data_IF_770066313402
#
_entry.id   IF_770066313402
#
_cell.length_a   1.000
_cell.length_b   1.000
_cell.length_c   1.000
_cell.angle_alpha   90.00
_cell.angle_beta   90.00
_cell.angle_gamma   90.00
#
_symmetry.space_group_name_H-M   'P 1'
#
loop_
_entity.id
_entity.type
_entity.pdbx_description
1 polymer ?
#
# COMPACT_ATOMS: atom_id res chain seq x y z
N UNK A 1 -19.44 -13.80 -0.97
CA UNK A 1 -19.37 -12.85 -0.24
C UNK A 1 -19.12 -11.13 -0.22
N UNK A 2 -17.86 -11.16 -0.42
CA UNK A 2 -17.05 -10.04 -0.90
C UNK A 2 -17.61 -9.73 -1.95
N UNK A 3 -17.79 -10.37 -3.24
CA UNK A 3 -18.63 -9.45 -4.39
C UNK A 3 -19.73 -9.29 -4.19
N UNK A 4 -20.27 -9.55 -3.53
CA UNK A 4 -21.43 -9.11 -3.22
C UNK A 4 -22.13 -8.05 -2.63
N UNK A 5 -21.19 -7.96 -1.41
CA UNK A 5 -21.30 -7.19 -0.53
C UNK A 5 -20.50 -6.05 -0.95
N UNK A 6 -19.08 -5.92 -1.58
CA UNK A 6 -18.16 -5.38 -1.99
C UNK A 6 -18.93 -4.32 -3.40
N UNK A 7 -19.47 -5.03 -4.40
CA UNK A 7 -19.42 -5.22 -5.65
C UNK A 7 -17.94 -5.07 -6.33
N UNK A 8 -17.17 -5.84 -6.11
CA UNK A 8 -15.55 -5.76 -6.76
C UNK A 8 -15.93 -6.92 -6.59
N UNK A 9 -15.03 -7.30 -8.10
CA UNK A 9 -14.58 -9.01 -8.39
C UNK A 9 -13.00 -9.01 -7.86
N UNK A 10 -13.02 -10.41 -7.71
CA UNK A 10 -12.15 -10.75 -6.43
C UNK A 10 -11.51 -12.44 -6.98
N UNK A 11 -10.29 -12.45 -7.23
CA UNK A 11 -9.49 -13.44 -7.48
C UNK A 11 -8.71 -13.58 -5.95
N UNK A 12 -8.56 -15.04 -5.74
CA UNK A 12 -7.88 -15.46 -4.60
C UNK A 12 -6.61 -16.13 -5.07
N UNK A 13 -5.51 -15.23 -4.40
CA UNK A 13 -4.29 -15.58 -4.68
C UNK A 13 -3.30 -17.03 -4.19
N UNK A 14 -4.19 -16.99 -2.94
CA UNK A 14 -3.69 -18.27 -1.98
C UNK A 14 -5.25 -18.91 -1.22
N UNK A 15 -4.96 -20.02 -1.21
CA UNK A 15 -5.82 -20.92 -0.41
C UNK A 15 -5.39 -21.70 0.30
N UNK A 16 -6.08 -21.89 1.92
CA UNK A 16 -5.49 -22.09 2.59
C UNK A 16 -6.10 -24.30 3.20
N UNK A 17 -5.37 -24.58 3.27
CA UNK A 17 -5.04 -26.12 3.61
C UNK A 17 -5.27 -26.36 4.74
N UNK A 18 -6.55 -26.66 5.19
CA UNK A 18 -6.74 -27.69 6.29
C UNK A 18 -7.50 -25.98 7.10
N UNK A 19 -8.14 -25.90 8.74
CA UNK A 19 -8.51 -25.24 9.63
C UNK A 19 -8.21 -25.68 10.83
N UNK A 20 -7.84 -23.95 11.50
CA UNK A 20 -7.40 -24.34 13.05
C UNK A 20 -6.36 -25.48 13.32
N UNK A 21 -6.47 -26.69 14.36
CA UNK A 21 -5.72 -27.17 14.38
C UNK A 21 -4.82 -28.00 13.55
N UNK A 22 -5.99 -28.14 12.08
CA UNK A 22 -5.70 -29.18 11.09
C UNK A 22 -5.31 -28.29 9.77
N UNK A 23 -4.73 -27.28 10.19
CA UNK A 23 -4.14 -26.00 9.31
C UNK A 23 -2.88 -26.55 9.22
N UNK A 24 -2.54 -26.56 7.92
CA UNK A 24 -1.02 -27.17 7.92
C UNK A 24 -0.66 -26.09 6.51
N UNK A 25 -0.70 -25.13 5.66
CA UNK A 25 -0.20 -24.44 4.94
C UNK A 25 -1.32 -23.58 4.08
N UNK A 26 -0.97 -22.95 3.15
CA UNK A 26 -1.63 -22.56 1.81
C UNK A 26 -1.00 -22.82 0.53
N UNK A 27 -1.71 -22.90 -0.09
CA UNK A 27 -1.12 -23.30 -1.79
C UNK A 27 -1.35 -21.94 -2.78
N UNK A 28 -0.14 -20.99 -2.99
CA UNK A 28 -0.09 -20.48 -3.46
C UNK A 28 -0.56 -20.30 -4.96
N UNK A 29 -1.88 -19.84 -5.32
CA UNK A 29 -2.38 -20.05 -6.87
C UNK A 29 -1.27 -19.24 -8.21
N UNK A 30 -0.95 -18.35 -7.27
CA UNK A 30 -0.53 -17.65 -8.95
C UNK A 30 1.22 -18.39 -8.74
N UNK A 31 1.98 -19.25 -7.94
CA UNK A 31 3.12 -18.89 -8.39
C UNK A 31 3.38 -21.05 -8.11
N UNK A 32 2.07 -21.13 -8.26
CA UNK A 32 1.68 -22.73 -8.56
C UNK A 32 2.45 -23.73 -7.39
N UNK A 33 2.62 -23.11 -6.23
CA UNK A 33 3.55 -23.79 -4.77
C UNK A 33 2.84 -24.05 -3.45
N UNK A 34 2.97 -24.81 -2.99
CA UNK A 34 2.68 -25.03 -1.71
C UNK A 34 3.71 -23.89 -0.11
N UNK A 35 2.89 -23.49 0.34
CA UNK A 35 3.58 -23.11 1.44
C UNK A 35 3.48 -23.25 2.77
N UNK A 36 4.11 -24.19 3.54
CA UNK A 36 3.84 -25.69 4.59
C UNK A 36 4.41 -24.35 6.08
N UNK A 37 3.76 -24.57 6.67
CA UNK A 37 4.14 -23.86 8.10
C UNK A 37 3.79 -24.88 9.08
N UNK A 38 5.06 -25.36 9.96
CA UNK A 38 5.11 -26.07 10.99
C UNK A 38 5.00 -25.36 12.27
N UNK A 39 4.20 -25.91 13.24
CA UNK A 39 4.28 -25.21 14.85
C UNK A 39 4.72 -23.41 14.69
N UNK A 40 5.03 -22.90 15.16
CA UNK A 40 5.67 -21.64 15.33
C UNK A 40 6.70 -21.22 14.40
N UNK A 41 6.35 -21.68 13.25
CA UNK A 41 7.89 -21.18 12.13
C UNK A 41 7.24 -20.27 11.57
N UNK A 42 8.21 -18.97 11.19
CA UNK A 42 7.67 -17.54 10.81
C UNK A 42 7.72 -17.77 9.30
N UNK A 43 8.31 -18.37 8.84
CA UNK A 43 8.83 -18.63 7.40
C UNK A 43 8.22 -20.01 6.57
N UNK A 44 7.49 -20.19 5.54
CA UNK A 44 6.82 -21.65 5.15
C UNK A 44 8.21 -22.06 4.80
N UNK A 45 7.98 -23.43 4.34
CA UNK A 45 8.94 -24.80 3.65
C UNK A 45 7.96 -24.52 2.26
N UNK A 46 8.77 -24.07 1.35
CA UNK A 46 8.22 -24.39 -0.35
C UNK A 46 8.29 -25.67 -0.73
N UNK A 47 7.20 -26.14 -1.44
CA UNK A 47 7.49 -27.21 -1.82
C UNK A 47 6.63 -26.82 -3.24
N UNK A 48 6.83 -27.67 -4.30
CA UNK A 48 6.03 -27.67 -5.61
C UNK A 48 4.83 -27.95 -5.81
N UNK A 49 3.71 -27.20 -6.16
CA UNK A 49 2.52 -27.45 -6.06
C UNK A 49 1.80 -28.34 -6.59
N UNK A 50 3.03 -29.10 -7.64
CA UNK A 50 2.50 -30.70 -7.87
C UNK A 50 2.23 -31.64 -6.52
N UNK A 51 3.27 -31.26 -5.48
CA UNK A 51 2.58 -31.58 -4.69
C UNK A 51 1.08 -32.14 -3.89
N UNK A 52 0.92 -31.45 -4.16
CA UNK A 52 -1.34 -30.86 -3.68
C UNK A 52 -1.74 -31.63 -4.21
N UNK A 53 -1.20 -32.04 -5.78
CA UNK A 53 -1.81 -33.21 -6.44
C UNK A 53 -1.42 -34.68 -6.56
N UNK A 54 -0.24 -34.70 -5.67
CA UNK A 54 -0.52 -36.05 -5.46
C UNK A 54 -1.15 -37.05 -4.86
N UNK A 55 -1.92 -37.94 -4.51
CA UNK A 55 -2.74 -38.69 -4.17
C UNK A 55 -2.24 -38.63 -2.31
N UNK A 56 -2.86 -37.23 -1.72
CA UNK A 56 -2.40 -37.09 -0.25
C UNK A 56 -4.01 -36.78 0.40
N UNK A 57 -4.39 -38.03 1.28
CA UNK A 57 -5.95 -37.75 1.67
C UNK A 57 -6.03 -36.04 2.47
N UNK A 58 -4.38 -35.26 3.33
CA UNK A 58 -4.49 -34.56 3.75
C UNK A 58 -4.82 -33.12 2.81
N UNK A 59 -4.78 -33.25 1.30
CA UNK A 59 -4.96 -32.56 0.67
C UNK A 59 -6.26 -31.91 -0.55
N UNK A 60 -6.73 -33.14 0.00
CA UNK A 60 -7.87 -33.57 -0.83
C UNK A 60 -9.15 -32.53 -1.11
N UNK A 61 -9.72 -32.30 -0.07
CA UNK A 61 -10.37 -31.05 -0.02
C UNK A 61 -9.84 -29.59 -0.12
N UNK A 62 -8.42 -29.17 -0.24
CA UNK A 62 -7.93 -28.27 -0.93
C UNK A 62 -8.23 -28.32 -2.81
N UNK A 63 -7.74 -29.29 -2.59
CA UNK A 63 -7.67 -29.62 -4.30
C UNK A 63 -9.22 -29.56 -5.02
N UNK A 64 -10.18 -29.77 -4.11
CA UNK A 64 -11.57 -29.79 -4.77
C UNK A 64 -12.18 -27.98 -4.86
N UNK A 65 -11.69 -27.34 -3.53
CA UNK A 65 -11.86 -26.28 -3.43
C UNK A 65 -11.34 -25.67 -4.63
N UNK A 66 -9.96 -25.95 -4.98
CA UNK A 66 -9.07 -24.97 -5.69
C UNK A 66 -9.86 -25.29 -7.35
N UNK A 67 -9.87 -26.31 -7.93
CA UNK A 67 -10.85 -26.74 -8.91
C UNK A 67 -12.10 -26.02 -8.88
N UNK A 68 -12.81 -25.96 -7.95
CA UNK A 68 -14.24 -25.36 -7.78
C UNK A 68 -13.92 -23.96 -8.33
N UNK A 69 -13.00 -23.24 -7.53
CA UNK A 69 -12.24 -22.17 -7.65
C UNK A 69 -12.27 -21.16 -9.08
N UNK A 70 -10.93 -22.04 -9.82
CA UNK A 70 -10.68 -22.03 -11.30
C UNK A 70 -11.94 -22.14 -12.41
N UNK A 71 -12.85 -22.76 -11.81
CA UNK A 71 -14.25 -23.21 -12.51
C UNK A 71 -15.57 -22.47 -12.89
N UNK A 72 -15.17 -21.59 -11.61
CA UNK A 72 -16.11 -21.00 -11.11
C UNK A 72 -15.84 -19.49 -10.93
N UNK A 73 -14.76 -19.18 -10.76
CA UNK A 73 -14.21 -17.97 -10.30
C UNK A 73 -13.97 -16.91 -11.05
N UNK A 74 -13.45 -15.96 -10.91
CA UNK A 74 -13.07 -14.70 -11.85
C UNK A 74 -11.60 -15.71 -12.61
N UNK A 75 -11.06 -15.30 -13.75
CA UNK A 75 -9.69 -15.26 -14.40
C UNK A 75 -8.98 -14.41 -13.78
N UNK A 76 -7.58 -15.03 -13.47
CA UNK A 76 -6.51 -13.92 -13.18
C UNK A 76 -6.03 -13.23 -14.36
N UNK A 77 -5.89 -11.47 -14.04
CA UNK A 77 -5.61 -10.46 -15.29
C UNK A 77 -4.66 -9.62 -14.02
N UNK A 78 -3.46 -9.57 -14.44
CA UNK A 78 -2.74 -8.48 -13.96
C UNK A 78 -3.51 -6.85 -14.42
N UNK A 79 -3.74 -6.94 -15.81
CA UNK A 79 -3.92 -5.92 -16.19
C UNK A 79 -5.65 -5.68 -15.45
N UNK A 80 -6.34 -6.19 -15.02
CA UNK A 80 -7.66 -6.03 -14.46
C UNK A 80 -7.04 -5.54 -12.92
N UNK A 81 -6.02 -6.22 -12.41
CA UNK A 81 -5.65 -5.66 -10.84
C UNK A 81 -5.15 -3.92 -10.79
N UNK A 82 -4.36 -3.90 -11.90
CA UNK A 82 -3.97 -2.60 -12.05
C UNK A 82 -4.75 -1.75 -12.74
N UNK A 83 -6.12 -1.91 -13.50
CA UNK A 83 -6.99 -0.87 -13.73
C UNK A 83 -7.84 -0.86 -12.35
N UNK A 84 -7.70 -1.42 -11.44
CA UNK A 84 -8.83 -1.48 -10.07
C UNK A 84 -10.11 -2.24 -10.59
N UNK A 85 -10.55 -3.05 -11.47
CA UNK A 85 -11.12 -3.88 -11.56
C UNK A 85 -11.64 -5.32 -11.60
N UNK A 86 -9.90 -5.64 -11.01
CA UNK A 86 -10.54 -7.19 -10.13
C UNK A 86 -9.40 -6.75 -8.75
N UNK A 87 -9.49 -7.69 -7.69
CA UNK A 87 -8.87 -7.55 -6.54
C UNK A 87 -8.18 -9.04 -5.81
N UNK A 88 -6.88 -8.83 -5.72
CA UNK A 88 -6.37 -10.21 -5.50
C UNK A 88 -6.65 -10.06 -3.94
N UNK A 89 -6.75 -11.31 -3.67
CA UNK A 89 -7.48 -11.83 -1.73
C UNK A 89 -6.64 -12.61 -1.76
N UNK A 90 -5.82 -12.29 -0.36
CA UNK A 90 -4.89 -13.03 0.40
C UNK A 90 -5.58 -13.76 1.80
N UNK A 91 -5.49 -14.91 2.09
CA UNK A 91 -5.46 -16.03 3.30
C UNK A 91 -4.15 -15.55 3.94
N UNK A 92 -4.58 -15.26 5.04
CA UNK A 92 -3.35 -14.85 6.19
C UNK A 92 -3.17 -14.45 7.39
N UNK A 93 -2.73 -14.58 8.51
CA UNK A 93 -2.88 -14.11 9.74
C UNK A 93 -1.35 -13.38 10.00
N UNK A 94 -1.69 -12.43 10.59
CA UNK A 94 -0.47 -10.80 11.16
C UNK A 94 -0.49 -11.51 12.70
N UNK A 95 -0.88 -12.50 13.25
CA UNK A 95 -0.86 -12.85 14.83
C UNK A 95 0.53 -13.74 14.77
N UNK A 96 0.17 -15.07 13.51
CA UNK A 96 0.80 -16.22 13.60
C UNK A 96 1.53 -16.01 12.27
N UNK A 97 1.90 -15.04 11.56
CA UNK A 97 2.88 -14.83 10.51
C UNK A 97 2.67 -15.77 9.11
N UNK A 98 1.83 -16.40 9.02
CA UNK A 98 1.21 -17.14 8.03
C UNK A 98 1.13 -16.16 6.48
N UNK A 99 1.27 -16.65 5.48
CA UNK A 99 0.87 -15.92 3.84
C UNK A 99 1.71 -14.44 3.96
N UNK A 100 1.84 -13.57 5.19
CA UNK A 100 2.14 -12.35 5.26
C UNK A 100 3.38 -12.00 4.07
N UNK A 101 4.58 -12.99 4.43
CA UNK A 101 5.73 -12.60 3.26
C UNK A 101 4.97 -12.74 1.74
N UNK A 102 4.15 -13.35 1.13
CA UNK A 102 3.79 -13.73 0.01
C UNK A 102 2.85 -12.73 0.01
N UNK A 103 2.09 -12.27 0.83
CA UNK A 103 0.88 -10.93 0.56
C UNK A 103 1.79 -9.95 -0.12
N UNK A 104 2.96 -9.36 1.04
CA UNK A 104 3.78 -8.52 0.81
C UNK A 104 4.97 -8.21 -0.52
N UNK A 105 5.08 -9.94 -0.78
CA UNK A 105 6.23 -9.73 -2.12
C UNK A 105 5.38 -9.59 -3.12
N UNK A 106 4.04 -10.05 -3.58
CA UNK A 106 3.20 -10.03 -4.58
C UNK A 106 2.45 -8.78 -4.56
N UNK A 107 2.32 -7.71 -3.35
CA UNK A 107 1.71 -6.55 -3.44
C UNK A 107 2.72 -5.58 -4.02
N UNK A 108 3.94 -5.74 -3.43
CA UNK A 108 4.94 -5.12 -3.97
C UNK A 108 5.27 -5.16 -6.05
N UNK A 109 5.03 -6.46 -6.08
CA UNK A 109 4.81 -6.54 -7.87
C UNK A 109 3.71 -6.00 -8.36
N UNK A 110 2.31 -5.76 -7.66
CA UNK A 110 1.30 -5.43 -8.58
C UNK A 110 1.01 -4.19 -7.77
N UNK A 111 2.05 -3.38 -6.82
CA UNK A 111 1.58 -2.18 -6.48
C UNK A 111 2.02 -1.40 -7.82
N UNK A 112 0.93 -0.12 -8.05
CA UNK A 112 1.15 0.50 -8.99
C UNK A 112 2.12 1.77 -8.67
N UNK A 113 2.83 2.20 -10.10
CA UNK A 113 3.54 3.40 -9.60
C UNK A 113 2.84 4.31 -9.35
N UNK A 114 3.01 5.78 -8.37
CA UNK A 114 3.00 6.98 -8.58
C UNK A 114 2.17 8.05 -9.70
N UNK A 115 1.03 7.97 -10.04
CA UNK A 115 -0.01 8.09 -10.58
C UNK A 115 0.13 10.11 -11.00
N UNK A 116 0.12 10.90 -12.42
CA UNK A 116 0.13 11.85 -12.51
C UNK A 116 -0.62 12.70 -11.49
N UNK A 117 -0.72 13.60 -11.03
CA UNK A 117 -2.18 14.49 -10.92
C UNK A 117 -2.71 15.37 -11.43
N UNK A 118 -3.74 15.58 -11.61
CA UNK A 118 -4.22 16.79 -12.35
C UNK A 118 -4.59 17.81 -11.79
N UNK A 119 -3.93 19.25 -11.63
CA UNK A 119 -4.37 20.83 -11.25
C UNK A 119 -5.58 21.10 -11.78
N UNK A 120 -6.27 22.16 -10.47
CA UNK A 120 -7.34 22.82 -10.52
C UNK A 120 -7.77 23.41 -12.20
N UNK A 121 -6.59 23.65 -13.37
CA UNK A 121 -6.35 24.05 -14.38
C UNK A 121 -7.05 22.81 -15.28
N UNK A 122 -6.41 22.03 -15.25
CA UNK A 122 -6.58 20.80 -15.84
C UNK A 122 -5.37 20.26 -16.14
N UNK A 123 -4.30 20.84 -15.80
CA UNK A 123 -2.84 20.06 -16.42
C UNK A 123 -2.10 18.79 -15.54
N UNK A 124 -1.59 18.02 -16.10
CA UNK A 124 -1.33 16.76 -15.19
C UNK A 124 -0.12 16.95 -15.13
N UNK A 125 0.49 17.00 -13.71
CA UNK A 125 1.55 16.96 -13.13
C UNK A 125 2.25 15.88 -13.14
N UNK A 126 3.28 15.39 -13.56
CA UNK A 126 4.01 13.97 -13.73
C UNK A 126 4.75 13.87 -12.34
N UNK A 127 4.67 12.27 -11.71
CA UNK A 127 5.65 12.04 -10.59
C UNK A 127 7.33 12.35 -10.86
N UNK A 128 7.43 12.30 -11.96
CA UNK A 128 8.64 12.31 -12.53
C UNK A 128 9.51 13.46 -12.51
N UNK A 129 8.39 14.67 -12.58
CA UNK A 129 9.12 16.42 -12.63
C UNK A 129 9.46 16.25 -11.64
N UNK A 130 11.33 17.40 -12.00
CA UNK A 130 11.94 17.40 -10.79
C UNK A 130 11.65 18.64 -10.13
N UNK A 131 10.66 19.21 -10.11
CA UNK A 131 9.91 20.45 -9.63
C UNK A 131 9.09 19.73 -8.03
N UNK A 132 9.40 20.52 -6.59
CA UNK A 132 8.58 19.43 -5.95
C UNK A 132 7.43 20.25 -6.17
N UNK A 133 6.37 19.40 -5.71
CA UNK A 133 5.11 19.76 -5.05
C UNK A 133 4.37 18.40 -4.27
N UNK A 134 3.53 19.20 -3.27
CA UNK A 134 3.08 18.09 -2.64
C UNK A 134 1.57 18.72 -2.51
N UNK A 135 0.62 17.36 -1.30
CA UNK A 135 -0.58 18.03 -0.82
C UNK A 135 -0.77 17.34 0.36
N UNK A 136 -1.42 18.41 0.81
CA UNK A 136 -1.87 18.21 2.72
C UNK A 136 -3.21 17.20 2.11
N UNK A 137 -3.25 15.99 2.84
CA UNK A 137 -4.04 15.55 2.96
C UNK A 137 -4.85 15.38 4.29
N UNK A 138 -3.92 15.48 5.34
CA UNK A 138 -4.79 15.12 6.48
C UNK A 138 -4.21 16.29 7.68
N UNK A 139 -4.64 16.57 8.94
CA UNK A 139 -3.57 17.64 10.01
C UNK A 139 -4.27 16.57 10.96
N UNK A 140 -3.25 16.53 11.73
CA UNK A 140 -3.28 15.54 13.20
C UNK A 140 -2.82 16.47 14.39
N UNK A 141 -3.41 16.78 15.29
CA UNK A 141 -3.22 17.43 16.44
C UNK A 141 -2.83 16.34 17.62
N UNK A 142 -1.80 16.92 18.30
CA UNK A 142 -1.85 16.24 19.88
C UNK A 142 -1.47 14.45 19.69
N UNK A 143 -0.88 14.73 18.62
CA UNK A 143 -0.22 12.42 18.36
C UNK A 143 0.07 12.45 19.70
N UNK A 144 0.80 13.05 20.47
CA UNK A 144 2.03 12.79 21.72
C UNK A 144 0.81 13.96 22.78
N UNK A 145 0.60 12.55 23.84
CA UNK A 145 -0.28 13.60 24.69
C UNK A 145 0.55 14.43 25.53
N UNK A 146 1.65 14.55 25.85
CA UNK A 146 2.59 15.41 26.17
C UNK A 146 3.07 16.69 25.29
N UNK A 147 2.69 16.48 24.30
CA UNK A 147 3.27 17.69 23.75
C UNK A 147 1.66 18.18 22.47
N UNK A 148 1.57 19.68 22.68
CA UNK A 148 0.90 20.37 21.91
C UNK A 148 1.44 20.36 20.70
N UNK A 149 2.22 19.36 19.94
CA UNK A 149 2.25 19.33 18.58
C UNK A 149 0.85 18.70 17.24
N UNK A 150 1.26 19.70 15.96
CA UNK A 150 0.15 19.26 15.18
C UNK A 150 1.02 19.34 13.96
N UNK A 151 0.79 17.92 13.10
CA UNK A 151 1.38 17.35 12.03
C UNK A 151 0.49 17.37 11.05
N UNK A 152 1.13 17.85 9.73
CA UNK A 152 0.48 18.34 8.66
C UNK A 152 0.84 16.93 7.63
N UNK A 153 0.14 16.19 7.32
CA UNK A 153 0.52 15.00 6.58
C UNK A 153 0.48 15.65 5.16
N UNK A 154 1.56 15.22 4.10
CA UNK A 154 1.61 15.77 2.72
C UNK A 154 2.37 14.77 1.80
N UNK A 155 1.32 13.99 0.99
CA UNK A 155 1.79 13.25 0.38
C UNK A 155 2.50 13.91 -1.08
N UNK A 156 3.83 13.48 -1.00
CA UNK A 156 4.90 14.36 -2.63
C UNK A 156 3.87 14.03 -3.68
N UNK A 157 3.91 14.60 -4.81
CA UNK A 157 3.41 14.37 -6.18
C UNK A 157 4.16 14.51 -7.33
N UNK A 158 5.22 15.77 -6.79
CA UNK A 158 6.20 15.13 -8.09
C UNK A 158 7.57 15.95 -7.19
N UNK A 159 8.47 15.55 -7.98
CA UNK A 159 9.95 16.07 -7.59
C UNK A 159 10.18 15.15 -6.11
N UNK A 160 11.34 16.08 -5.77
CA UNK A 160 12.16 15.63 -4.57
C UNK A 160 12.14 16.47 -3.31
N UNK A 161 12.10 15.53 -2.13
CA UNK A 161 11.96 16.47 -0.84
C UNK A 161 13.24 16.30 -0.41
N UNK A 162 13.90 17.51 -0.24
CA UNK A 162 15.14 17.69 0.55
C UNK A 162 14.86 18.17 2.20
N UNK A 163 15.50 18.26 3.18
CA UNK A 163 15.62 18.35 4.35
C UNK A 163 15.72 19.96 4.32
N UNK A 164 14.82 21.03 4.57
CA UNK A 164 15.28 22.16 4.86
C UNK A 164 15.25 23.07 3.68
N UNK A 165 14.68 22.39 2.77
CA UNK A 165 14.09 23.59 1.64
C UNK A 165 12.77 24.57 1.78
N UNK A 166 12.76 25.27 0.65
CA UNK A 166 11.51 26.20 0.75
C UNK A 166 10.61 25.96 -0.31
N UNK A 167 9.33 26.03 0.53
CA UNK A 167 8.13 26.22 -0.51
C UNK A 167 7.27 27.05 -0.46
N UNK A 168 6.58 27.06 -1.45
CA UNK A 168 5.30 28.10 -1.02
C UNK A 168 3.67 27.34 -1.04
N UNK A 169 3.11 28.03 -0.36
CA UNK A 169 1.68 27.37 0.02
C UNK A 169 1.27 27.81 -1.66
N UNK A 170 0.46 27.67 -2.31
CA UNK A 170 -0.57 28.03 -3.43
C UNK A 170 -1.80 29.12 -3.04
N UNK A 171 -2.42 28.35 -1.95
CA UNK A 171 -3.35 28.97 -1.52
C UNK A 171 -2.97 30.34 -0.64
N UNK A 172 -1.95 31.11 -0.05
CA UNK A 172 -1.58 31.58 0.55
C UNK A 172 -0.27 32.84 -0.19
N UNK A 173 0.21 31.91 -1.18
CA UNK A 173 1.46 32.47 -1.79
C UNK A 173 2.66 32.53 -0.71
N UNK A 174 2.41 32.36 0.53
CA UNK A 174 3.27 32.79 1.98
C UNK A 174 4.31 30.92 1.47
N UNK A 175 5.66 31.57 1.90
CA UNK A 175 6.76 30.87 2.16
C UNK A 175 6.68 29.94 2.95
N UNK A 176 7.10 28.39 3.26
CA UNK A 176 7.21 27.82 4.30
C UNK A 176 8.72 27.40 3.91
N UNK A 177 9.00 27.23 4.93
CA UNK A 177 10.52 25.60 5.30
C UNK A 177 10.09 24.67 5.99
N UNK A 178 10.41 22.98 4.94
CA UNK A 178 10.39 21.74 5.64
C UNK A 178 11.24 21.28 6.35
N UNK A 179 11.97 22.33 7.35
CA UNK A 179 12.64 21.52 8.83
C UNK A 179 12.86 20.55 9.54
N UNK A 180 11.61 21.06 9.73
CA UNK A 180 11.22 19.83 10.73
C UNK A 180 10.27 18.24 9.93
N UNK A 181 10.50 17.62 9.23
CA UNK A 181 10.06 16.42 8.56
C UNK A 181 10.14 15.24 9.05
N UNK A 182 9.34 14.60 9.30
CA UNK A 182 9.30 13.08 9.89
C UNK A 182 8.75 12.34 9.18
N UNK A 183 8.62 11.33 9.16
CA UNK A 183 7.84 9.74 8.62
C UNK A 183 8.14 9.16 9.39
N UNK A 184 6.70 8.22 9.43
CA UNK A 184 6.00 7.25 10.34
C UNK A 184 6.42 6.44 9.94
N UNK A 185 6.74 5.07 10.90
CA UNK A 185 7.26 3.78 10.83
C UNK A 185 6.70 3.35 11.97
N UNK A 186 5.20 2.60 11.70
CA UNK A 186 4.24 2.04 12.61
C UNK A 186 4.42 3.49 13.93
N UNK A 187 5.08 3.07 15.09
CA UNK A 187 5.05 3.93 16.42
C UNK A 187 6.41 4.98 16.38
N UNK A 188 7.19 4.65 15.95
CA UNK A 188 8.58 5.09 15.84
C UNK A 188 8.12 6.32 14.38
N UNK A 189 8.89 7.78 14.93
CA UNK A 189 9.31 8.81 14.29
C UNK A 189 10.57 8.94 14.00
N UNK A 190 10.68 9.09 12.71
CA UNK A 190 12.10 9.16 12.43
C UNK A 190 12.37 10.49 11.50
N UNK A 191 13.21 11.17 10.94
CA UNK A 191 14.20 12.57 10.76
C UNK A 191 13.93 11.90 9.28
N UNK A 192 13.35 12.63 8.35
CA UNK A 192 13.68 12.21 6.93
C UNK A 192 14.57 14.05 6.59
N UNK A 193 15.71 13.13 5.34
CA UNK A 193 16.34 13.14 4.99
C UNK A 193 16.16 13.86 3.41
N UNK A 194 15.57 13.08 2.96
CA UNK A 194 14.89 13.34 1.20
C UNK A 194 13.69 12.31 1.28
N UNK A 195 13.17 12.52 0.53
CA UNK A 195 11.51 11.95 -0.11
C UNK A 195 11.28 11.80 -0.90
N UNK A 196 10.38 11.07 -2.34
CA UNK A 196 10.46 11.06 -3.46
C UNK A 196 8.88 11.02 -4.10
N UNK A 197 8.35 11.37 -5.15
CA UNK A 197 6.87 11.42 -5.48
C UNK A 197 6.81 9.72 -4.71
N UNK A 198 5.11 10.03 -4.47
CA UNK A 198 4.72 8.83 -3.80
C UNK A 198 4.75 8.83 -2.15
N UNK A 199 5.85 9.16 -1.62
CA UNK A 199 5.68 9.26 -0.04
C UNK A 199 5.03 10.40 0.51
N UNK A 200 4.56 9.96 1.70
CA UNK A 200 3.93 10.75 2.74
C UNK A 200 5.06 10.62 3.63
N UNK A 201 4.89 12.67 3.68
CA UNK A 201 6.28 13.07 5.01
C UNK A 201 5.19 13.59 6.19
N UNK A 202 5.67 13.98 7.29
CA UNK A 202 4.72 14.44 8.31
C UNK A 202 5.17 15.91 8.37
N UNK A 203 4.83 17.10 8.48
CA UNK A 203 5.25 18.68 8.35
C UNK A 203 4.83 19.02 9.87
N UNK A 204 5.82 19.44 10.74
CA UNK A 204 5.60 20.12 11.57
C UNK A 204 4.77 21.49 11.57
N UNK A 205 3.63 21.83 11.64
CA UNK A 205 3.07 22.47 11.55
C UNK A 205 2.67 23.88 12.48
N UNK A 206 3.21 25.02 12.85
CA UNK A 206 2.40 26.20 13.49
C UNK A 206 0.99 26.78 13.61
N UNK A 207 0.54 26.10 12.42
CA UNK A 207 -1.11 26.75 12.46
C UNK A 207 -1.42 26.96 10.88
N UNK A 208 -0.26 26.94 9.86
CA UNK A 208 -0.06 27.54 8.47
C UNK A 208 -0.53 26.64 7.46
N UNK A 209 -0.91 25.31 7.81
CA UNK A 209 -1.48 24.38 6.63
C UNK A 209 -2.85 24.37 7.14
N UNK A 210 -3.08 23.93 6.22
CA UNK A 210 -5.00 23.72 5.92
C UNK A 210 -5.40 22.36 5.06
N UNK A 211 -5.74 21.03 5.16
CA UNK A 211 -6.29 20.28 4.30
C UNK A 211 -6.80 20.78 2.74
N UNK A 212 -6.37 20.31 1.69
CA UNK A 212 -6.44 20.71 0.75
C UNK A 212 -5.00 21.85 0.12
N UNK A 213 -3.97 22.18 1.18
CA UNK A 213 -3.22 23.11 0.61
C UNK A 213 -1.54 22.28 -0.48
N UNK A 214 -1.67 23.09 -1.18
CA UNK A 214 -0.28 22.45 -1.84
C UNK A 214 0.80 23.34 -1.83
N UNK A 215 1.93 22.92 -1.16
CA UNK A 215 3.12 23.44 -1.16
C UNK A 215 3.92 22.90 -2.34
N UNK A 216 4.79 24.32 -2.84
CA UNK A 216 5.76 23.36 -4.05
C UNK A 216 7.13 24.42 -4.21
N UNK A 217 7.80 24.54 -4.60
CA UNK A 217 9.13 24.73 -4.61
C UNK A 217 9.29 25.59 -5.72
N UNK A 218 8.32 25.66 -6.30
CA UNK A 218 8.06 27.14 -7.99
C UNK A 218 6.91 27.96 -7.55
N UNK A 219 6.66 28.65 -8.23
CA UNK A 219 5.57 30.18 -7.56
C UNK A 219 4.64 29.94 -9.23
N UNK A 220 4.51 28.94 -10.30
CA UNK A 220 3.88 29.02 -11.28
C UNK A 220 2.56 28.00 -11.23
N UNK A 221 2.19 26.78 -10.18
CA UNK A 221 1.42 26.03 -10.51
C UNK A 221 0.25 26.78 -9.56
N UNK A 222 -1.07 26.34 -9.39
CA UNK A 222 -2.14 26.59 -9.35
C UNK A 222 -2.73 25.17 -8.35
N UNK A 223 -2.92 24.76 -7.31
CA UNK A 223 -3.20 24.30 -6.28
C UNK A 223 -3.99 22.33 -7.29
N UNK A 224 -3.94 21.58 -6.34
CA UNK A 224 -4.35 20.47 -7.08
C UNK A 224 -5.59 20.32 -6.82
N UNK A 225 -6.43 19.66 -7.36
CA UNK A 225 -7.71 18.94 -6.88
C UNK A 225 -7.89 17.78 -6.20
#
# INVERSE_FOLDING_TARGET
ELEEVLGIASYPMNWPIGMGKAFEGLYDLYNERLELYKGNERFAKIEDGDTLFANNPFYEQAKEDIELLTEAGNEFSEEAILAGELTPVFFGSALTNFGVQTFLDTFLKFAPEPHGHKTVDGDEIDPLNKDFSGFVFKIQANMDPRHRDRIAFVRIVSGEFERGMSVNLTRTGKGAKLSNVTQFMAESRENVENAVAGDIIGVYDTGTYQVGDTPVSYTHLRAHE
#
